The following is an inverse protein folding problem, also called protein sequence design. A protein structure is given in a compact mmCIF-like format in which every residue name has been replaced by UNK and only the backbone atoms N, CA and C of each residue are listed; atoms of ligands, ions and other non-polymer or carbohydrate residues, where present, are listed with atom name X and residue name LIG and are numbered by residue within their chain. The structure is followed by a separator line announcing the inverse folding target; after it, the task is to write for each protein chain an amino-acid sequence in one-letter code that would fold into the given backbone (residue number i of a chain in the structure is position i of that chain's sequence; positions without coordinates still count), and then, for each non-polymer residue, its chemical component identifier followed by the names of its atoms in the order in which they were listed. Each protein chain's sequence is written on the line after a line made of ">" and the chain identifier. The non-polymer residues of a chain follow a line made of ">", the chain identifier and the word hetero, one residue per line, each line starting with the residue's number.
data_IF_873760760547
#
_entry.id   IF_873760760547
#
_cell.length_a   1.000
_cell.length_b   1.000
_cell.length_c   1.000
_cell.angle_alpha   90.00
_cell.angle_beta   90.00
_cell.angle_gamma   90.00
#
_symmetry.space_group_name_H-M   'P 1'
#
loop_
_entity.id
_entity.type
_entity.pdbx_description
1 polymer ?
#
# COMPACT_ATOMS: atom_id res chain seq x y z
N UNK A 1 46.45 7.12 51.51
CA UNK A 1 47.17 5.71 51.97
C UNK A 1 46.58 4.71 51.47
N UNK A 2 47.73 3.72 50.66
CA UNK A 2 47.62 2.75 50.28
C UNK A 2 46.44 2.00 49.72
N UNK A 3 46.99 1.59 48.27
CA UNK A 3 47.77 0.93 47.21
C UNK A 3 47.66 -0.19 47.57
N UNK A 4 47.16 -1.35 46.44
CA UNK A 4 47.65 -2.98 46.39
C UNK A 4 46.65 -3.71 45.64
N UNK A 5 47.04 -3.55 44.47
CA UNK A 5 47.43 -4.60 43.63
C UNK A 5 46.94 -5.73 43.30
N UNK A 6 46.79 -6.76 42.41
CA UNK A 6 47.69 -7.43 41.68
C UNK A 6 47.59 -7.30 40.00
N UNK A 7 49.01 -7.79 39.24
CA UNK A 7 48.77 -8.11 38.01
C UNK A 7 49.34 -9.30 37.67
N UNK A 8 49.29 -9.67 36.37
CA UNK A 8 50.28 -10.22 35.62
C UNK A 8 49.59 -11.44 34.69
N UNK A 9 49.87 -10.88 33.34
CA UNK A 9 51.07 -11.22 31.95
C UNK A 9 51.90 -12.49 32.00
N UNK A 10 51.59 -13.05 31.08
CA UNK A 10 51.88 -13.51 30.27
C UNK A 10 52.19 -13.76 28.69
N UNK A 11 53.32 -13.39 28.30
CA UNK A 11 53.62 -13.56 26.64
C UNK A 11 54.59 -14.71 26.35
N UNK A 12 53.66 -15.56 24.73
CA UNK A 12 54.48 -16.60 24.80
C UNK A 12 54.88 -16.37 22.91
N UNK A 13 55.75 -16.45 22.34
CA UNK A 13 56.24 -16.09 20.61
C UNK A 13 56.60 -17.90 20.80
N UNK A 14 57.15 -17.95 19.37
CA UNK A 14 58.10 -19.21 18.52
C UNK A 14 57.85 -20.04 17.98
N UNK A 15 57.48 -20.32 16.81
CA UNK A 15 58.06 -21.09 15.75
C UNK A 15 59.34 -22.24 16.33
N UNK A 16 58.87 -23.46 14.82
CA UNK A 16 59.86 -24.17 14.15
C UNK A 16 59.18 -25.49 13.51
N UNK A 17 58.74 -25.94 12.48
CA UNK A 17 59.94 -26.14 11.43
C UNK A 17 59.52 -27.92 11.49
N UNK A 18 59.14 -28.80 10.64
CA UNK A 18 59.65 -28.90 9.04
C UNK A 18 58.61 -30.35 8.67
N UNK A 19 58.11 -30.24 7.34
CA UNK A 19 58.58 -31.00 6.03
C UNK A 19 57.23 -32.32 6.07
N UNK A 20 56.54 -33.10 5.10
CA UNK A 20 56.73 -33.18 3.63
C UNK A 20 55.54 -33.42 3.09
N UNK A 21 55.27 -33.27 1.52
CA UNK A 21 54.81 -34.28 0.24
C UNK A 21 53.44 -33.78 -0.10
N UNK A 22 53.49 -33.25 -1.60
CA UNK A 22 51.97 -33.46 -1.92
C UNK A 22 52.21 -32.89 -3.64
N UNK A 23 52.33 -33.59 -4.73
CA UNK A 23 52.64 -32.50 -5.53
C UNK A 23 51.38 -32.34 -6.47
N UNK A 24 51.11 -31.59 -6.90
CA UNK A 24 50.37 -31.34 -8.41
C UNK A 24 49.00 -30.69 -8.28
N UNK A 25 48.83 -30.12 -8.56
CA UNK A 25 47.83 -28.93 -10.13
C UNK A 25 47.85 -27.48 -9.88
N UNK A 26 47.84 -26.85 -11.12
CA UNK A 26 48.09 -25.51 -11.48
C UNK A 26 46.44 -25.11 -11.30
N UNK A 27 46.24 -24.14 -11.47
CA UNK A 27 46.28 -22.91 -12.54
C UNK A 27 45.72 -21.50 -11.96
N UNK A 28 45.95 -20.33 -11.92
CA UNK A 28 45.51 -19.55 -12.14
C UNK A 28 45.38 -18.24 -11.17
N UNK A 29 45.74 -17.45 -10.42
CA UNK A 29 45.18 -16.52 -10.02
C UNK A 29 44.46 -14.90 -10.68
N UNK A 30 43.27 -14.80 -10.51
CA UNK A 30 42.79 -13.72 -10.60
C UNK A 30 42.12 -12.82 -9.87
N UNK A 31 42.29 -11.07 -9.71
CA UNK A 31 42.31 -10.66 -8.58
C UNK A 31 40.83 -10.18 -8.57
N UNK A 32 39.80 -10.87 -7.84
CA UNK A 32 38.44 -10.01 -8.04
C UNK A 32 38.34 -8.83 -7.52
N UNK A 33 37.65 -7.86 -8.07
CA UNK A 33 37.68 -6.29 -7.86
C UNK A 33 36.02 -7.00 -6.55
N UNK A 34 35.55 -5.70 -5.97
CA UNK A 34 34.21 -6.28 -4.89
C UNK A 34 33.05 -5.78 -5.84
N UNK A 35 31.82 -6.41 -5.77
CA UNK A 35 30.52 -5.86 -6.77
C UNK A 35 30.23 -4.92 -5.93
N UNK A 36 29.87 -3.63 -7.06
CA UNK A 36 29.01 -2.45 -6.77
C UNK A 36 27.80 -2.91 -7.13
N UNK A 37 26.96 -3.02 -5.79
CA UNK A 37 25.29 -3.14 -6.00
C UNK A 37 24.87 -1.81 -6.21
N UNK A 38 24.42 -1.62 -7.88
CA UNK A 38 23.71 -0.64 -8.41
C UNK A 38 22.40 -1.06 -9.58
N UNK A 39 21.87 -2.29 -8.72
CA UNK A 39 20.84 -2.80 -9.26
C UNK A 39 19.40 -2.15 -9.15
N UNK A 40 19.42 -0.97 -10.35
CA UNK A 40 17.60 -0.84 -11.01
C UNK A 40 17.52 -2.47 -11.58
N UNK A 41 16.66 -2.63 -11.32
CA UNK A 41 16.25 -4.57 -12.18
C UNK A 41 15.55 -3.35 -12.92
N UNK A 42 15.96 -3.17 -14.06
CA UNK A 42 15.21 -2.60 -15.16
C UNK A 42 14.48 -4.15 -16.09
N UNK A 43 12.96 -4.55 -15.89
CA UNK A 43 12.78 -5.28 -16.62
C UNK A 43 12.55 -5.29 -17.80
N UNK A 44 12.50 -6.39 -18.68
CA UNK A 44 12.94 -7.20 -19.39
C UNK A 44 11.48 -6.48 -20.38
N UNK A 45 12.09 -6.03 -21.88
CA UNK A 45 10.88 -5.59 -22.72
C UNK A 45 9.36 -6.39 -22.65
N UNK A 46 9.88 -7.93 -22.58
CA UNK A 46 9.04 -9.30 -22.30
C UNK A 46 7.89 -8.85 -21.38
N UNK A 47 8.90 -8.63 -20.29
CA UNK A 47 7.88 -8.62 -18.81
C UNK A 47 6.82 -7.18 -19.16
N UNK A 48 7.28 -6.27 -19.76
CA UNK A 48 6.26 -4.74 -19.76
C UNK A 48 5.26 -5.37 -20.79
N UNK A 49 5.15 -6.44 -21.44
CA UNK A 49 3.74 -7.04 -22.93
C UNK A 49 3.45 -7.60 -21.79
N UNK A 50 3.24 -8.33 -20.39
CA UNK A 50 2.65 -9.71 -19.64
C UNK A 50 2.21 -9.15 -18.10
N UNK A 51 1.79 -7.44 -18.26
CA UNK A 51 0.74 -6.80 -17.41
C UNK A 51 -0.70 -6.94 -17.73
N UNK A 52 -2.00 -7.94 -17.27
CA UNK A 52 -2.80 -7.99 -17.16
C UNK A 52 -3.75 -6.58 -16.95
N UNK A 53 -3.03 -5.97 -16.25
CA UNK A 53 -3.58 -4.12 -16.25
C UNK A 53 -3.64 -3.58 -17.29
N UNK A 54 -2.69 -3.94 -18.62
CA UNK A 54 -1.86 -2.98 -19.90
C UNK A 54 -3.88 -2.54 -20.60
N UNK A 55 -4.01 -1.30 -20.90
CA UNK A 55 -5.07 -0.51 -21.60
C UNK A 55 -6.32 -1.21 -20.68
N UNK A 56 -6.37 -1.18 -19.21
CA UNK A 56 -7.11 -1.12 -18.13
C UNK A 56 -7.43 0.73 -18.11
N UNK A 57 -8.86 0.85 -17.92
CA UNK A 57 -9.06 1.98 -17.07
C UNK A 57 -8.77 2.19 -15.35
N UNK A 58 -8.43 3.12 -15.18
CA UNK A 58 -7.43 2.27 -13.39
C UNK A 58 -8.05 3.58 -12.94
N UNK A 59 -8.95 4.03 -11.96
CA UNK A 59 -9.18 5.12 -10.87
C UNK A 59 -9.10 5.12 -9.15
N UNK A 60 -7.30 6.01 -9.02
CA UNK A 60 -6.89 5.86 -7.76
C UNK A 60 -7.76 7.03 -7.04
N UNK A 61 -8.47 6.71 -5.74
CA UNK A 61 -9.24 8.16 -4.79
C UNK A 61 -8.50 7.74 -3.88
N UNK A 62 -7.69 8.67 -4.03
CA UNK A 62 -6.98 9.16 -2.42
C UNK A 62 -7.57 10.18 -1.54
N UNK A 63 -8.02 9.28 -0.09
CA UNK A 63 -9.19 9.63 0.59
C UNK A 63 -8.85 11.00 1.16
N UNK A 64 -9.67 11.83 1.41
CA UNK A 64 -9.94 13.44 1.53
C UNK A 64 -9.18 14.36 1.13
N UNK A 65 -8.99 15.45 1.72
CA UNK A 65 -8.31 16.65 0.66
C UNK A 65 -7.18 17.30 2.03
N UNK A 66 -6.39 17.76 1.20
CA UNK A 66 -5.34 18.23 1.94
C UNK A 66 -5.81 20.02 1.91
N UNK A 67 -7.09 20.15 2.70
CA UNK A 67 -7.46 21.28 3.10
C UNK A 67 -8.79 21.32 3.81
N UNK A 68 -9.66 22.27 3.60
CA UNK A 68 -10.68 22.53 4.73
C UNK A 68 -11.59 21.65 3.82
N UNK A 69 -12.70 20.85 4.61
CA UNK A 69 -13.89 20.15 3.95
C UNK A 69 -15.01 21.23 3.90
N UNK A 70 -15.47 20.97 2.69
CA UNK A 70 -16.87 21.56 2.62
C UNK A 70 -17.93 21.27 3.46
N UNK A 71 -18.88 22.34 4.09
CA UNK A 71 -19.53 21.69 5.61
C UNK A 71 -21.06 20.90 4.77
N UNK A 72 -21.28 20.88 3.46
CA UNK A 72 -22.59 20.81 2.75
C UNK A 72 -22.59 18.97 3.01
N UNK A 73 -23.95 18.51 3.11
CA UNK A 73 -24.35 17.02 2.84
C UNK A 73 -24.37 16.94 1.70
N UNK A 74 -24.23 15.16 1.11
CA UNK A 74 -24.02 14.85 -0.20
C UNK A 74 -25.44 13.82 -0.25
N UNK A 75 -26.42 13.41 -1.19
CA UNK A 75 -27.07 12.15 -0.90
C UNK A 75 -25.98 10.95 -1.27
N UNK A 76 -26.37 10.18 -0.82
CA UNK A 76 -25.43 8.45 -0.64
C UNK A 76 -26.14 7.58 -1.43
N UNK A 77 -26.76 7.90 -1.79
CA UNK A 77 -27.91 6.23 -2.89
C UNK A 77 -28.51 5.84 -1.38
N UNK A 78 -28.22 5.74 -0.22
CA UNK A 78 -29.62 5.43 0.70
C UNK A 78 -29.64 6.74 2.15
N UNK A 79 -29.23 7.68 1.60
CA UNK A 79 -29.56 8.56 2.74
C UNK A 79 -28.47 10.02 2.76
N UNK A 80 -28.05 10.74 3.35
CA UNK A 80 -27.22 11.91 3.00
C UNK A 80 -25.82 11.39 4.35
N UNK A 81 -24.56 12.22 3.99
CA UNK A 81 -23.85 12.20 4.44
C UNK A 81 -22.89 13.46 4.37
N UNK A 82 -21.90 14.02 5.08
CA UNK A 82 -21.08 15.36 4.67
C UNK A 82 -20.22 15.16 3.52
N UNK A 83 -20.11 16.29 3.08
CA UNK A 83 -19.06 16.07 1.36
C UNK A 83 -18.09 15.38 1.64
N UNK A 84 -17.54 15.03 2.45
CA UNK A 84 -16.30 14.68 2.99
C UNK A 84 -15.71 14.90 4.33
N UNK A 85 -14.81 14.08 4.76
CA UNK A 85 -14.39 14.07 6.04
C UNK A 85 -12.35 14.85 6.06
N UNK A 86 -11.72 15.47 7.22
CA UNK A 86 -10.46 15.68 7.06
C UNK A 86 -9.53 14.48 7.06
N UNK A 87 -9.94 13.12 7.49
CA UNK A 87 -9.22 12.13 7.67
C UNK A 87 -8.52 12.63 9.44
N UNK A 88 -8.14 11.12 9.78
CA UNK A 88 -7.27 11.21 10.91
C UNK A 88 -5.88 11.90 10.41
N UNK A 89 -4.92 11.38 11.81
CA UNK A 89 -3.53 11.70 11.81
C UNK A 89 -2.71 10.23 12.35
N UNK A 90 -1.90 10.36 12.22
CA UNK A 90 -1.03 9.86 13.32
C UNK A 90 -0.53 10.68 14.11
N UNK A 91 0.01 10.08 15.68
CA UNK A 91 0.17 10.84 16.70
C UNK A 91 1.06 12.09 16.64
N UNK A 92 2.32 11.48 15.25
CA UNK A 92 3.33 12.63 15.14
C UNK A 92 2.74 13.38 14.15
N UNK A 93 1.52 13.76 13.84
CA UNK A 93 0.88 14.63 12.66
C UNK A 93 1.07 14.93 11.15
N UNK A 94 1.63 13.47 10.97
CA UNK A 94 1.32 12.48 9.32
C UNK A 94 -0.01 12.27 8.94
N UNK A 95 -0.68 13.52 8.55
CA UNK A 95 -1.96 13.23 7.94
C UNK A 95 -2.59 12.03 6.94
N UNK A 96 -3.67 11.47 7.16
CA UNK A 96 -4.24 10.88 6.28
C UNK A 96 -4.47 11.14 4.68
N UNK A 97 -4.56 12.48 4.80
CA UNK A 97 -4.67 12.71 3.05
C UNK A 97 -3.20 12.75 2.54
N UNK A 98 -2.63 13.44 3.77
CA UNK A 98 -0.71 13.19 3.02
C UNK A 98 -0.44 12.00 2.65
N UNK A 99 -1.06 10.94 3.98
CA UNK A 99 -0.14 9.55 3.29
C UNK A 99 -1.26 9.00 2.07
N UNK A 100 -2.48 9.21 1.92
CA UNK A 100 -3.13 8.63 1.04
C UNK A 100 -2.59 8.89 -0.59
N UNK A 101 -2.35 10.57 -0.86
CA UNK A 101 -2.04 10.95 -1.98
C UNK A 101 -0.85 10.59 -2.31
N UNK A 102 0.30 10.16 -1.34
CA UNK A 102 1.56 9.51 -2.12
C UNK A 102 1.42 8.46 -1.82
N UNK A 103 0.57 7.49 -1.33
CA UNK A 103 0.43 6.43 -1.94
C UNK A 103 0.07 5.83 -3.16
N UNK A 104 -1.53 6.91 -3.67
CA UNK A 104 -1.90 7.11 -5.11
C UNK A 104 -0.69 7.12 -5.87
N UNK A 105 0.12 8.44 -5.75
CA UNK A 105 1.01 8.64 -6.73
C UNK A 105 1.48 7.25 -6.82
N UNK A 106 2.42 6.83 -6.08
CA UNK A 106 3.00 5.62 -6.16
C UNK A 106 2.67 4.82 -6.80
N UNK A 107 1.51 4.02 -6.80
CA UNK A 107 0.59 3.49 -7.36
C UNK A 107 0.49 3.81 -8.76
N UNK A 108 -0.30 4.82 -9.08
CA UNK A 108 -0.29 4.91 -9.97
C UNK A 108 1.25 4.94 -11.33
N UNK A 109 2.10 5.46 -10.47
CA UNK A 109 3.65 5.37 -11.28
C UNK A 109 3.46 3.78 -11.93
N UNK A 110 3.40 2.70 -10.73
CA UNK A 110 3.42 1.39 -11.04
C UNK A 110 2.54 1.27 -12.14
N UNK A 111 1.35 1.55 -11.79
CA UNK A 111 0.43 0.75 -13.23
C UNK A 111 0.47 1.45 -14.33
N UNK A 112 0.78 2.88 -14.23
CA UNK A 112 1.48 3.10 -15.46
C UNK A 112 2.53 2.79 -16.35
N UNK A 113 3.80 2.31 -15.48
CA UNK A 113 4.97 1.70 -16.37
C UNK A 113 4.51 -0.07 -16.68
N UNK A 114 2.92 -0.45 -16.17
CA UNK A 114 2.29 -1.73 -16.39
C UNK A 114 1.47 -1.54 -17.55
N UNK A 115 1.69 0.01 -18.06
CA UNK A 115 0.94 0.11 -19.17
C UNK A 115 -0.93 0.38 -18.99
N UNK A 116 -1.16 0.68 -17.89
CA UNK A 116 -2.78 0.80 -17.14
C UNK A 116 -2.96 2.65 -17.59
N UNK A 117 -3.91 2.97 -17.70
CA UNK A 117 -4.46 4.39 -17.85
C UNK A 117 -4.82 4.48 -16.39
N UNK A 118 -3.84 5.37 -15.68
CA UNK A 118 -4.52 5.93 -14.24
C UNK A 118 -5.18 7.29 -13.98
N UNK A 119 -6.05 7.73 -13.68
CA UNK A 119 -6.39 8.88 -12.92
C UNK A 119 -7.18 8.84 -11.57
N UNK A 120 -6.54 10.25 -10.97
CA UNK A 120 -7.25 10.31 -9.07
C UNK A 120 -7.92 11.38 -9.37
N UNK A 121 -8.75 10.99 -8.51
CA UNK A 121 -9.95 11.55 -8.18
C UNK A 121 -9.66 13.28 -7.47
N UNK A 122 -8.41 13.28 -6.90
CA UNK A 122 -8.33 14.64 -6.80
C UNK A 122 -5.91 14.93 -7.64
N UNK A 123 -6.42 16.46 -7.79
CA UNK A 123 -5.32 16.68 -8.38
C UNK A 123 -4.35 17.12 -7.72
N UNK A 124 -4.03 17.60 -6.19
CA UNK A 124 -2.70 17.92 -5.77
C UNK A 124 -3.30 17.19 -4.13
N UNK A 125 -2.58 17.43 -2.87
CA UNK A 125 -2.51 17.50 -1.35
C UNK A 125 -2.76 18.84 -1.45
N UNK A 126 -3.33 19.50 -1.72
CA UNK A 126 -4.13 20.95 -1.36
C UNK A 126 -5.03 21.62 -1.59
N UNK A 127 -6.06 22.68 -0.59
CA UNK A 127 -6.85 22.92 -1.13
C UNK A 127 -7.95 21.89 -0.66
N UNK A 128 -9.33 22.32 -0.85
CA UNK A 128 -10.28 21.78 -1.01
C UNK A 128 -10.58 20.91 -2.34
N UNK A 129 -10.95 19.39 -1.56
CA UNK A 129 -11.41 18.77 -3.45
C UNK A 129 -12.52 18.53 -3.37
N UNK A 130 -13.11 17.08 -4.43
CA UNK A 130 -14.37 16.57 -4.68
C UNK A 130 -15.10 16.14 -3.30
N UNK A 131 -16.37 16.22 -3.36
CA UNK A 131 -17.14 15.39 -2.10
C UNK A 131 -17.37 13.91 -2.18
N UNK A 132 -17.37 13.09 -1.63
CA UNK A 132 -17.79 11.67 -1.96
C UNK A 132 -18.76 11.36 -3.03
N UNK A 133 -19.92 12.19 -3.25
CA UNK A 133 -20.46 11.88 -4.59
C UNK A 133 -20.25 12.00 -5.83
N UNK A 134 -19.01 13.05 -5.92
CA UNK A 134 -18.43 13.55 -7.15
C UNK A 134 -17.65 12.47 -7.22
N UNK A 135 -16.58 11.88 -6.15
CA UNK A 135 -15.38 11.04 -6.72
C UNK A 135 -16.01 10.05 -6.84
N UNK A 136 -17.39 9.24 -6.54
CA UNK A 136 -17.84 8.24 -7.26
C UNK A 136 -18.21 8.50 -8.83
N UNK A 137 -18.62 9.48 -9.39
CA UNK A 137 -19.35 10.13 -10.31
C UNK A 137 -18.04 9.95 -11.08
N UNK A 138 -16.84 10.36 -10.68
CA UNK A 138 -15.53 10.28 -11.26
C UNK A 138 -15.13 8.96 -12.32
N UNK A 139 -15.07 7.78 -11.13
CA UNK A 139 -14.79 6.80 -11.32
C UNK A 139 -16.09 6.36 -12.85
N UNK A 140 -17.56 6.47 -12.72
CA UNK A 140 -18.27 5.94 -13.19
C UNK A 140 -17.99 6.79 -14.73
N UNK A 141 -17.57 8.13 -14.54
CA UNK A 141 -17.57 8.58 -15.91
C UNK A 141 -16.38 8.39 -16.52
N UNK A 142 -15.18 7.61 -16.11
CA UNK A 142 -14.23 7.32 -16.66
C UNK A 142 -14.58 5.80 -17.42
N UNK A 143 -15.40 5.31 -17.07
CA UNK A 143 -15.78 3.63 -17.38
C UNK A 143 -14.43 3.20 -16.73
N UNK A 144 -13.70 3.03 -15.75
CA UNK A 144 -12.90 2.64 -14.88
C UNK A 144 -13.37 0.67 -14.64
N UNK A 145 -12.11 -0.17 -15.31
CA UNK A 145 -12.34 -1.11 -15.06
C UNK A 145 -12.06 -1.77 -13.63
N UNK A 146 -11.65 -0.84 -12.56
CA UNK A 146 -11.76 -0.69 -11.35
C UNK A 146 -10.98 0.49 -10.50
N UNK A 147 -11.85 0.68 -9.54
CA UNK A 147 -11.78 2.20 -8.85
C UNK A 147 -11.00 1.42 -7.22
N UNK A 148 -9.90 2.21 -6.62
CA UNK A 148 -9.49 1.76 -5.22
C UNK A 148 -9.35 3.15 -4.33
N UNK A 149 -10.13 3.54 -3.62
CA UNK A 149 -10.42 4.67 -2.41
C UNK A 149 -9.09 3.44 -1.47
N UNK A 150 -8.57 4.88 -1.20
CA UNK A 150 -6.71 4.65 -0.49
C UNK A 150 -7.30 5.35 0.66
N UNK A 151 -7.09 4.71 2.02
CA UNK A 151 -7.41 5.30 3.52
C UNK A 151 -6.39 4.97 4.27
N UNK A 152 -6.29 4.98 5.40
CA UNK A 152 -6.12 4.39 6.58
C UNK A 152 -6.35 5.03 8.21
N UNK A 153 -6.76 4.23 8.67
CA UNK A 153 -7.94 4.09 9.62
C UNK A 153 -7.23 4.72 10.95
N UNK A 154 -8.57 5.30 11.79
CA UNK A 154 -8.12 6.41 13.00
C UNK A 154 -9.19 5.26 14.19
N UNK A 155 -8.12 4.09 14.45
CA UNK A 155 -9.28 3.43 15.60
C UNK A 155 -8.23 3.14 16.85
N UNK A 156 -8.57 2.58 17.87
CA UNK A 156 -7.70 2.68 18.87
C UNK A 156 -6.42 2.10 18.97
N UNK A 157 -5.66 2.98 20.14
CA UNK A 157 -4.34 2.77 19.94
C UNK A 157 -4.02 0.95 19.98
N UNK A 158 -3.89 0.32 20.31
CA UNK A 158 -3.87 -1.11 20.78
C UNK A 158 -4.89 -2.03 19.16
N UNK A 159 -5.65 -1.33 18.54
CA UNK A 159 -6.11 -2.09 17.12
C UNK A 159 -5.00 -1.84 16.46
N UNK A 160 -4.72 -2.81 14.91
CA UNK A 160 -3.70 -2.97 14.50
C UNK A 160 -4.48 -3.82 13.37
N UNK A 161 -3.37 -3.52 11.74
CA UNK A 161 -3.61 -4.00 10.61
C UNK A 161 -4.74 -3.56 9.96
N UNK A 162 -4.59 -3.67 8.19
CA UNK A 162 -5.33 -3.46 7.77
C UNK A 162 -7.26 -4.08 7.21
N UNK A 163 -7.84 -3.78 6.52
CA UNK A 163 -8.36 -4.28 6.01
C UNK A 163 -9.59 -3.66 4.56
N UNK A 164 -10.25 -4.25 3.80
CA UNK A 164 -10.97 -3.77 3.20
C UNK A 164 -12.07 -3.78 3.04
N UNK A 165 -13.13 -2.75 2.52
CA UNK A 165 -14.33 -2.59 2.42
C UNK A 165 -14.96 -2.60 0.89
N UNK A 166 -15.86 -3.85 0.79
CA UNK A 166 -16.63 -3.70 -0.26
C UNK A 166 -18.14 -3.79 -0.17
N UNK A 167 -18.67 -3.32 -0.87
CA UNK A 167 -20.09 -2.94 -1.38
C UNK A 167 -21.04 -3.66 -0.60
N UNK A 168 -21.59 -2.88 0.38
CA UNK A 168 -23.52 -3.83 0.20
C UNK A 168 -24.36 -3.63 -0.48
N UNK A 169 -25.28 -4.02 -1.29
CA UNK A 169 -26.31 -3.90 -2.01
C UNK A 169 -27.08 -2.84 -2.12
N UNK A 170 -27.15 -1.50 -2.42
CA UNK A 170 -28.40 -0.58 -2.28
C UNK A 170 -29.01 -0.47 -3.78
N UNK A 171 -30.29 -0.89 -3.37
CA UNK A 171 -31.20 -1.26 -4.41
C UNK A 171 -31.46 -0.34 -5.24
N UNK A 172 -31.11 -0.43 -6.65
CA UNK A 172 -31.43 0.82 -7.72
C UNK A 172 -30.09 1.88 -7.68
N UNK A 173 -28.01 1.49 -6.91
CA UNK A 173 -27.60 1.83 -7.28
C UNK A 173 -26.42 1.22 -7.62
N UNK A 174 -25.81 0.26 -6.69
CA UNK A 174 -24.94 -0.48 -6.97
C UNK A 174 -24.57 -2.50 -6.84
N UNK A 175 -25.65 -2.90 -7.88
CA UNK A 175 -25.98 -4.25 -7.59
C UNK A 175 -25.15 -4.58 -8.66
N UNK A 176 -24.89 -4.59 -9.90
CA UNK A 176 -24.26 -4.65 -10.71
C UNK A 176 -22.85 -4.81 -10.48
N UNK A 177 -22.31 -4.23 -9.48
CA UNK A 177 -20.62 -3.92 -9.35
C UNK A 177 -20.41 -4.95 -7.57
N UNK A 178 -21.40 -5.41 -6.75
CA UNK A 178 -21.16 -5.68 -5.53
C UNK A 178 -20.41 -7.18 -5.74
N UNK A 179 -20.39 -7.95 -6.46
CA UNK A 179 -20.15 -9.15 -7.17
C UNK A 179 -18.72 -8.78 -8.07
N UNK A 180 -18.39 -8.53 -8.93
CA UNK A 180 -16.99 -7.96 -9.50
C UNK A 180 -16.13 -6.98 -8.31
N UNK A 181 -16.36 -6.47 -7.15
CA UNK A 181 -16.00 -5.22 -6.15
C UNK A 181 -15.75 -6.38 -5.11
N UNK A 182 -16.43 -7.80 -4.52
CA UNK A 182 -16.58 -8.66 -3.76
C UNK A 182 -14.83 -9.18 -4.38
N UNK A 183 -14.85 -9.60 -5.56
CA UNK A 183 -13.38 -10.68 -6.28
C UNK A 183 -12.27 -9.61 -5.84
N UNK A 184 -12.54 -8.10 -6.41
CA UNK A 184 -11.30 -7.26 -6.44
C UNK A 184 -10.92 -6.93 -4.95
N UNK A 185 -12.04 -6.97 -4.10
CA UNK A 185 -11.65 -6.71 -2.48
C UNK A 185 -10.78 -8.17 -2.09
N UNK A 186 -11.20 -9.13 -2.67
CA UNK A 186 -10.32 -10.85 -2.44
C UNK A 186 -8.61 -10.56 -3.11
N UNK A 187 -8.78 -10.57 -4.14
CA UNK A 187 -7.40 -9.85 -4.82
C UNK A 187 -6.46 -8.91 -4.03
N UNK A 188 -6.94 -8.05 -3.92
CA UNK A 188 -6.24 -6.84 -3.46
C UNK A 188 -6.04 -7.39 -1.95
N UNK A 189 -7.02 -7.69 -0.84
CA UNK A 189 -6.78 -8.25 0.24
C UNK A 189 -5.41 -8.79 0.05
N UNK A 190 -5.76 -10.42 -0.36
CA UNK A 190 -4.31 -11.16 -0.59
C UNK A 190 -3.28 -10.38 -0.86
N UNK A 191 -3.13 -9.94 -2.13
CA UNK A 191 -1.51 -9.41 -2.42
C UNK A 191 -1.27 -7.95 -1.56
N UNK A 192 -2.11 -7.54 -0.78
CA UNK A 192 -1.43 -6.47 0.59
C UNK A 192 -0.88 -7.21 1.29
N UNK A 193 -1.92 -8.38 1.96
CA UNK A 193 -1.25 -9.14 3.12
C UNK A 193 0.14 -9.73 2.69
N UNK A 194 0.54 -10.45 1.33
CA UNK A 194 1.61 -11.08 0.83
C UNK A 194 2.59 -10.04 0.68
N UNK A 195 2.44 -8.85 0.20
CA UNK A 195 3.35 -8.04 -0.41
C UNK A 195 3.92 -6.71 1.00
N UNK A 196 2.99 -6.47 1.78
CA UNK A 196 2.89 -5.54 3.09
C UNK A 196 3.84 -6.45 4.39
N UNK A 197 3.15 -7.75 4.59
CA UNK A 197 3.08 -8.17 5.82
C UNK A 197 2.57 -7.91 6.76
N UNK A 198 1.87 -7.40 6.26
CA UNK A 198 0.84 -6.29 7.20
C UNK A 198 -0.36 -7.34 7.94
N UNK A 199 -0.51 -7.53 8.87
CA UNK A 199 -1.84 -8.46 9.62
C UNK A 199 -3.10 -8.01 9.44
N UNK A 200 -4.45 -8.83 8.97
CA UNK A 200 -5.69 -8.17 9.13
C UNK A 200 -5.92 -7.41 10.24
N UNK A 201 -6.86 -6.35 10.73
CA UNK A 201 -6.80 -5.39 11.45
C UNK A 201 -7.77 -6.21 12.44
N UNK A 202 -7.30 -5.98 13.96
CA UNK A 202 -8.08 -6.80 15.36
C UNK A 202 -8.96 -5.99 14.86
N UNK A 203 -9.63 -5.10 15.01
CA UNK A 203 -10.51 -3.98 15.40
C UNK A 203 -11.58 -4.09 14.51
N UNK A 204 -11.83 -4.45 13.45
CA UNK A 204 -12.56 -4.35 12.20
C UNK A 204 -12.54 -5.72 11.66
N UNK A 205 -14.03 -6.45 11.08
CA UNK A 205 -13.59 -7.41 9.83
C UNK A 205 -13.71 -8.76 10.33
N UNK A 206 -14.08 -9.36 11.49
CA UNK A 206 -13.93 -10.62 12.11
C UNK A 206 -12.77 -11.22 12.29
N UNK A 207 -11.47 -10.61 12.11
CA UNK A 207 -10.27 -11.38 12.00
C UNK A 207 -9.73 -11.19 10.40
N UNK A 208 -11.27 -11.44 9.49
CA UNK A 208 -10.92 -11.91 8.35
C UNK A 208 -10.42 -10.41 7.44
N UNK A 209 -9.83 -9.38 7.98
CA UNK A 209 -9.55 -8.20 6.50
C UNK A 209 -10.53 -7.72 6.15
N UNK A 210 -12.14 -8.42 5.87
CA UNK A 210 -12.81 -7.77 4.62
C UNK A 210 -13.75 -7.14 5.50
N UNK A 211 -14.99 -6.19 5.44
CA UNK A 211 -16.18 -5.57 5.81
C UNK A 211 -16.94 -5.54 4.41
N UNK A 212 -18.37 -5.88 4.50
CA UNK A 212 -19.27 -5.59 3.66
C UNK A 212 -20.00 -4.30 4.24
N UNK A 213 -20.12 -3.76 3.73
CA UNK A 213 -20.84 -1.95 3.69
C UNK A 213 -21.81 -1.46 3.05
N UNK A 214 -22.52 -0.83 3.60
CA UNK A 214 -23.73 -0.42 2.62
C UNK A 214 -23.40 1.51 2.76
N UNK A 215 -22.94 2.17 3.99
CA UNK A 215 -22.95 3.20 4.51
C UNK A 215 -21.88 4.09 3.92
N UNK A 216 -21.26 3.80 2.70
CA UNK A 216 -20.35 5.05 2.09
C UNK A 216 -20.57 4.78 0.72
N UNK A 217 -20.57 6.61 0.45
CA UNK A 217 -21.58 7.18 -0.68
C UNK A 217 -20.48 6.57 -2.11
N UNK A 218 -18.90 6.86 -1.90
CA UNK A 218 -18.24 6.75 -2.51
C UNK A 218 -18.23 4.95 -3.17
N UNK A 219 -19.29 4.09 -2.53
CA UNK A 219 -19.22 2.58 -3.12
C UNK A 219 -20.70 2.43 -3.48
N UNK A 220 -21.60 3.20 -2.51
CA UNK A 220 -22.60 2.82 -2.81
C UNK A 220 -23.52 3.84 -4.33
N UNK A 221 -22.74 5.04 -4.82
CA UNK A 221 -22.85 5.53 -5.99
C UNK A 221 -21.83 4.92 -6.89
N UNK A 222 -21.53 3.72 -7.13
CA UNK A 222 -20.31 3.53 -7.72
C UNK A 222 -20.92 2.72 -8.94
N UNK A 223 -21.32 2.57 -10.07
CA UNK A 223 -21.54 1.53 -11.49
C UNK A 223 -20.26 1.34 -11.87
N UNK A 224 -19.02 0.99 -11.39
CA UNK A 224 -18.06 0.31 -11.92
C UNK A 224 -17.50 -0.36 -10.75
N UNK A 225 -16.57 -1.38 -10.85
CA UNK A 225 -15.83 -2.06 -9.41
C UNK A 225 -15.05 -1.68 -8.68
N UNK A 226 -15.55 -1.24 -6.97
CA UNK A 226 -15.11 -0.32 -6.25
C UNK A 226 -14.64 -0.61 -5.27
N UNK A 227 -13.42 -0.78 -4.41
CA UNK A 227 -13.61 -1.09 -2.53
C UNK A 227 -12.62 0.18 -1.98
N UNK A 228 -12.79 0.28 -0.88
CA UNK A 228 -11.77 1.00 -0.11
C UNK A 228 -10.97 0.08 0.25
N UNK A 229 -9.65 0.24 0.50
CA UNK A 229 -8.21 -0.43 1.17
C UNK A 229 -8.03 0.76 2.66
N UNK A 230 -8.69 0.32 4.05
CA UNK A 230 -7.78 0.76 4.95
C UNK A 230 -6.41 0.06 5.32
N UNK A 231 -5.19 1.02 5.34
CA UNK A 231 -4.04 0.57 4.98
C UNK A 231 -3.64 -0.03 6.25
N UNK A 232 -3.49 0.74 7.39
CA UNK A 232 -3.50 0.18 8.45
C UNK A 232 -3.83 0.82 9.49
N UNK A 233 -3.85 1.04 11.25
CA UNK A 233 -4.38 2.11 12.04
C UNK A 233 -3.10 3.07 12.27
N UNK A 234 -3.75 4.68 12.17
CA UNK A 234 -2.53 5.54 12.28
C UNK A 234 -2.67 5.87 13.72
N UNK A 235 -3.75 5.97 14.69
CA UNK A 235 -3.56 5.69 16.19
C UNK A 235 -2.51 4.71 16.40
N UNK A 236 -2.33 4.02 16.11
CA UNK A 236 -1.35 2.39 16.70
C UNK A 236 0.62 2.62 16.19
N UNK A 237 1.15 2.32 17.28
CA UNK A 237 2.53 2.90 16.79
C UNK A 237 3.44 1.90 15.87
N UNK A 238 3.22 0.94 16.18
CA UNK A 238 3.42 -0.20 14.77
C UNK A 238 2.72 0.14 13.51
N UNK A 239 2.14 0.41 13.31
CA UNK A 239 0.97 0.79 11.89
C UNK A 239 1.88 1.88 11.67
N UNK A 240 1.72 3.36 12.18
CA UNK A 240 1.86 4.56 12.41
C UNK A 240 3.37 4.76 11.47
N UNK A 241 4.40 3.67 12.11
CA UNK A 241 5.74 3.66 11.42
C UNK A 241 5.85 3.24 10.43
N UNK A 242 5.28 2.54 10.04
CA UNK A 242 5.02 1.63 8.79
C UNK A 242 4.73 2.55 7.49
N UNK A 243 3.63 2.95 8.01
CA UNK A 243 2.93 4.33 7.14
C UNK A 243 3.37 5.65 6.98
N UNK A 244 4.03 5.67 7.91
CA UNK A 244 5.58 7.27 7.47
C UNK A 244 6.13 6.44 7.31
N UNK A 245 7.34 5.50 6.61
CA UNK A 245 8.23 5.04 6.06
C UNK A 245 7.60 4.99 4.37
N UNK A 246 8.59 5.38 3.68
CA UNK A 246 8.81 6.02 2.24
C UNK A 246 8.39 4.61 1.64
N UNK A 247 9.80 3.90 2.20
CA UNK A 247 10.09 2.41 1.74
C UNK A 247 9.00 1.73 1.52
N UNK A 248 7.91 1.43 2.89
CA UNK A 248 6.53 0.94 3.25
C UNK A 248 5.65 1.42 2.01
N UNK A 249 5.55 2.87 1.82
CA UNK A 249 4.36 3.07 1.05
C UNK A 249 4.68 2.74 -0.12
N UNK A 250 6.09 2.40 -0.50
CA UNK A 250 6.19 1.85 -1.65
C UNK A 250 5.59 0.30 -2.02
N UNK A 251 6.06 -0.47 -1.06
CA UNK A 251 5.53 -1.84 -0.96
C UNK A 251 4.49 -1.73 -1.21
N UNK A 252 3.18 -0.56 -0.44
CA UNK A 252 1.92 -0.85 -0.34
C UNK A 252 1.19 -0.62 -1.83
N UNK A 253 1.82 0.17 -2.52
CA UNK A 253 1.81 0.81 -4.16
C UNK A 253 2.35 -0.70 -5.26
N UNK A 254 3.27 -1.31 -4.82
CA UNK A 254 3.81 -2.61 -5.40
C UNK A 254 2.68 -3.60 -5.02
N UNK A 255 1.74 -3.88 -3.75
CA UNK A 255 0.88 -4.41 -3.43
C UNK A 255 -0.57 -4.14 -4.11
N UNK A 256 -0.60 -3.27 -4.31
CA UNK A 256 -1.94 -2.99 -4.72
C UNK A 256 -1.95 -2.95 -6.22
N UNK A 257 -0.77 -2.64 -7.11
CA UNK A 257 -0.55 -3.31 -8.71
C UNK A 257 -0.40 -4.50 -8.63
N UNK A 258 -0.19 -5.30 -7.73
CA UNK A 258 -0.10 -6.91 -8.22
C UNK A 258 -1.63 -7.33 -7.93
N UNK A 259 -2.31 -7.31 -6.98
CA UNK A 259 -3.58 -7.08 -6.64
C UNK A 259 -4.88 -6.73 -7.96
N UNK A 260 -4.87 -5.75 -8.48
CA UNK A 260 -5.08 -5.51 -9.71
C UNK A 260 -4.65 -6.23 -10.73
N UNK A 261 -3.15 -6.11 -11.06
CA UNK A 261 -2.72 -7.33 -12.00
C UNK A 261 -3.53 -8.78 -11.57
N UNK A 262 -3.88 -9.15 -10.36
CA UNK A 262 -4.49 -10.59 -10.17
C UNK A 262 -5.85 -10.56 -10.31
N UNK A 263 -6.86 -9.22 -10.63
CA UNK A 263 -7.80 -8.81 -10.43
C UNK A 263 -8.70 -9.55 -12.21
N UNK A 264 -7.41 -8.38 -12.64
CA UNK A 264 -7.73 -8.34 -14.76
C UNK A 264 -7.52 -9.67 -15.05
N UNK A 265 -6.68 -10.16 -14.64
CA UNK A 265 -6.55 -11.67 -14.93
C UNK A 265 -7.71 -12.41 -15.22
N UNK A 266 -8.70 -12.54 -14.22
CA UNK A 266 -9.55 -13.27 -14.18
C UNK A 266 -11.06 -12.62 -14.40
#
# INVERSE_FOLDING_TARGET
>A
MVTGRRALAVLGAAAICLTACGAGAEDGSDSAAPPTVNGQVTESPEQRAAHPVKGETIVLDPGHNGGPVKGNQVFVGNGYKSCDTSGTATKAGYTEHAFTWDVANRTKKVLEQRGAKVSLTRKNDTGSGPCVDERAKFGNAKKAGAVISIHADGATTGGHGFHIIAPKPVPGYNDGIVKPSLRLAKDIRASYKKGTGMPFATYLGDGKGLTIRDDLGGLNLSTVPKIFIETGNMQNKGDAAKLSDPKFRQKIAVSLANGLDTYFKN
#
